data_IF_305720076453
#
_entry.id   IF_305720076453
#
_cell.length_a   1.000
_cell.length_b   1.000
_cell.length_c   1.000
_cell.angle_alpha   90.00
_cell.angle_beta   90.00
_cell.angle_gamma   90.00
#
_symmetry.space_group_name_H-M   'P 1'
#
loop_
_entity.id
_entity.type
_entity.pdbx_description
1 polymer ?
#
# COMPACT_ATOMS: atom_id res chain seq x y z
N UNK A 1 -13.94 -2.97 25.23
CA UNK A 1 -12.55 -4.03 24.80
C UNK A 1 -12.67 -4.50 23.53
N UNK A 2 -11.22 -4.48 22.34
CA UNK A 2 -11.63 -4.65 21.37
C UNK A 2 -11.43 -5.76 21.43
N UNK A 3 -12.27 -7.05 21.09
CA UNK A 3 -11.95 -8.65 20.52
C UNK A 3 -11.92 -9.29 19.33
N UNK A 4 -11.50 -9.80 18.70
CA UNK A 4 -11.31 -10.68 17.38
C UNK A 4 -12.50 -11.10 17.57
N UNK A 5 -13.33 -10.89 16.49
CA UNK A 5 -14.82 -11.72 15.79
C UNK A 5 -14.04 -12.66 15.20
N UNK A 6 -14.80 -13.59 14.93
CA UNK A 6 -14.52 -15.01 14.33
C UNK A 6 -16.28 -15.14 13.06
N UNK A 7 -16.01 -15.01 11.91
CA UNK A 7 -17.34 -15.56 10.98
C UNK A 7 -17.14 -16.60 10.42
N UNK A 8 -17.79 -16.83 9.80
CA UNK A 8 -18.16 -18.63 8.81
C UNK A 8 -17.76 -18.25 7.51
N UNK A 9 -17.72 -18.83 6.12
CA UNK A 9 -17.56 -18.38 5.25
C UNK A 9 -18.47 -17.74 4.18
N UNK A 10 -19.61 -17.59 5.11
CA UNK A 10 -20.54 -16.46 4.74
C UNK A 10 -20.74 -15.29 5.54
N UNK A 11 -19.32 -14.87 6.27
CA UNK A 11 -19.80 -13.74 7.18
C UNK A 11 -20.58 -13.52 8.20
N UNK A 12 -21.38 -15.00 8.58
CA UNK A 12 -21.87 -14.73 9.33
C UNK A 12 -21.11 -14.92 10.96
N UNK A 13 -21.09 -13.40 11.88
CA UNK A 13 -20.50 -13.93 13.48
C UNK A 13 -20.96 -15.19 13.94
N UNK A 14 -19.94 -15.78 14.44
CA UNK A 14 -20.00 -17.04 15.65
C UNK A 14 -19.83 -16.20 16.59
N UNK A 15 -18.91 -15.16 16.82
CA UNK A 15 -18.65 -14.36 18.30
C UNK A 15 -17.24 -13.95 18.41
N UNK A 16 -16.89 -13.65 19.57
CA UNK A 16 -15.57 -13.30 19.66
C UNK A 16 -14.26 -14.60 20.26
N UNK A 17 -13.47 -14.19 20.04
CA UNK A 17 -12.04 -15.30 20.07
C UNK A 17 -12.23 -15.39 21.97
N UNK A 18 -11.86 -16.47 22.64
CA UNK A 18 -11.20 -16.13 24.27
C UNK A 18 -10.08 -15.75 23.99
N UNK A 19 -9.43 -15.85 23.03
CA UNK A 19 -8.11 -15.52 22.89
C UNK A 19 -7.22 -15.35 21.41
N UNK A 20 -6.89 -14.43 21.15
CA UNK A 20 -5.84 -14.23 19.96
C UNK A 20 -4.89 -13.28 20.22
N UNK A 21 -3.70 -14.06 19.12
CA UNK A 21 -2.25 -13.51 19.41
C UNK A 21 -1.49 -13.84 18.06
N UNK A 22 -0.66 -12.35 17.63
CA UNK A 22 -0.06 -12.35 16.44
C UNK A 22 -0.61 -10.76 15.54
N UNK A 23 -0.21 -10.79 14.39
CA UNK A 23 -0.46 -9.54 13.69
C UNK A 23 -1.38 -9.39 12.55
N UNK A 24 -2.10 -8.45 11.97
CA UNK A 24 -3.12 -8.06 10.85
C UNK A 24 -1.67 -7.05 10.17
N UNK A 25 -1.27 -6.90 8.98
CA UNK A 25 -0.43 -6.31 8.18
C UNK A 25 -1.00 -5.63 6.92
N UNK A 26 -1.18 -4.55 7.08
CA UNK A 26 -1.87 -3.60 5.71
C UNK A 26 -1.09 -2.50 4.89
N UNK A 27 -1.36 -2.16 3.66
CA UNK A 27 -0.36 -1.73 2.91
C UNK A 27 0.58 -2.24 2.00
N UNK A 28 1.62 -3.05 2.39
CA UNK A 28 2.43 -3.63 1.27
C UNK A 28 2.03 -5.19 1.48
N UNK A 29 1.81 -5.44 3.10
CA UNK A 29 1.95 -7.29 2.72
C UNK A 29 0.76 -7.86 2.91
N UNK A 30 -0.59 -7.07 3.63
CA UNK A 30 -1.83 -6.88 3.61
C UNK A 30 -2.39 -8.83 3.62
N UNK A 31 -1.80 -8.95 5.07
CA UNK A 31 -2.01 -10.41 5.41
C UNK A 31 -2.06 -10.36 6.61
N UNK A 32 -2.25 -11.60 7.61
CA UNK A 32 -2.22 -11.56 8.48
C UNK A 32 -1.98 -13.31 9.36
N UNK A 33 -1.26 -13.30 10.43
CA UNK A 33 -1.37 -14.73 10.72
C UNK A 33 -1.23 -14.67 13.09
N UNK A 34 -2.63 -15.20 13.22
CA UNK A 34 -3.09 -15.04 14.12
C UNK A 34 -3.16 -16.17 14.86
N UNK A 35 -2.88 -16.64 16.07
CA UNK A 35 -2.79 -18.02 17.00
C UNK A 35 -3.93 -17.36 17.72
N UNK A 36 -4.71 -18.80 17.43
CA UNK A 36 -7.00 -18.72 17.97
C UNK A 36 -6.69 -19.75 18.61
N UNK A 37 -8.05 -20.09 19.65
CA UNK A 37 -8.08 -21.36 20.04
C UNK A 37 -8.48 -22.44 18.86
N UNK A 38 -7.91 -23.61 19.17
CA UNK A 38 -7.99 -24.97 18.45
C UNK A 38 -9.61 -25.30 18.63
N UNK A 39 -10.07 -25.21 19.47
CA UNK A 39 -11.85 -25.43 19.55
C UNK A 39 -12.73 -24.63 19.00
N UNK A 40 -12.01 -23.24 17.99
CA UNK A 40 -13.19 -22.43 17.99
C UNK A 40 -13.45 -22.62 16.59
N UNK A 41 -13.44 -23.93 16.13
CA UNK A 41 -14.06 -24.18 14.78
C UNK A 41 -13.74 -23.14 13.63
N UNK A 42 -12.70 -22.83 13.65
CA UNK A 42 -12.03 -21.65 12.42
C UNK A 42 -11.83 -22.61 11.45
N UNK A 43 -11.98 -22.79 10.06
CA UNK A 43 -11.34 -23.33 8.81
C UNK A 43 -11.04 -22.59 7.80
N UNK A 44 -10.03 -23.09 6.73
CA UNK A 44 -10.10 -22.02 5.36
C UNK A 44 -11.57 -21.59 4.96
N UNK A 45 -11.67 -20.20 4.89
CA UNK A 45 -12.88 -19.67 4.61
C UNK A 45 -13.38 -18.48 5.52
N UNK A 46 -13.57 -18.98 6.52
CA UNK A 46 -13.33 -18.42 8.13
C UNK A 46 -13.02 -16.97 7.51
N UNK A 47 -13.27 -16.15 8.36
CA UNK A 47 -13.07 -14.24 8.77
C UNK A 47 -12.83 -14.28 9.56
N UNK A 48 -11.67 -13.72 10.40
CA UNK A 48 -11.70 -12.96 11.42
C UNK A 48 -11.29 -11.62 11.16
N UNK A 49 -11.75 -10.73 12.42
CA UNK A 49 -11.74 -8.99 12.31
C UNK A 49 -12.02 -8.63 13.54
N UNK A 50 -11.73 -7.23 13.78
CA UNK A 50 -12.13 -6.20 14.37
C UNK A 50 -13.25 -5.17 14.22
N UNK A 51 -13.94 -5.22 14.64
CA UNK A 51 -15.26 -4.70 14.07
C UNK A 51 -14.94 -2.92 14.46
N UNK A 52 -15.32 -2.48 13.17
CA UNK A 52 -15.52 -0.95 13.07
C UNK A 52 -13.96 -0.49 12.54
N UNK A 53 -13.15 -1.57 12.12
CA UNK A 53 -11.97 -1.36 12.18
C UNK A 53 -11.37 -1.47 10.23
N UNK A 54 -10.15 -1.20 10.13
CA UNK A 54 -9.54 -2.03 9.03
C UNK A 54 -8.91 -3.36 8.79
N UNK A 55 -8.71 -3.81 10.28
CA UNK A 55 -7.88 -4.95 10.38
C UNK A 55 -9.03 -6.17 10.27
N UNK A 56 -8.84 -6.82 9.51
CA UNK A 56 -9.66 -7.89 9.43
C UNK A 56 -9.32 -8.70 7.89
N UNK A 57 -10.08 -10.33 7.85
CA UNK A 57 -9.93 -10.63 6.30
C UNK A 57 -10.08 -12.13 6.58
N UNK A 58 -9.62 -12.86 5.73
CA UNK A 58 -9.77 -14.31 5.36
C UNK A 58 -9.26 -15.26 5.59
N UNK A 59 -9.68 -16.28 6.62
CA UNK A 59 -8.20 -17.39 6.70
C UNK A 59 -8.23 -17.80 5.40
N UNK A 60 -6.88 -18.20 4.92
CA UNK A 60 -6.61 -18.93 3.27
C UNK A 60 -5.83 -20.16 4.19
N UNK A 61 -5.35 -20.31 5.24
CA UNK A 61 -4.75 -21.86 5.47
C UNK A 61 -4.64 -21.23 7.16
N UNK A 62 -4.69 -22.52 7.32
CA UNK A 62 -4.18 -23.33 8.94
C UNK A 62 -3.04 -24.25 9.52
N UNK A 63 -2.02 -23.56 9.93
CA UNK A 63 -0.64 -24.07 10.39
C UNK A 63 -1.12 -24.68 12.01
N UNK A 64 -1.47 -26.21 12.00
CA UNK A 64 -1.21 -27.07 13.12
C UNK A 64 -0.31 -27.72 14.14
N UNK A 65 0.12 -27.32 15.00
CA UNK A 65 1.10 -28.14 15.88
C UNK A 65 -0.22 -29.03 16.93
N UNK A 66 -0.20 -30.47 16.85
CA UNK A 66 -0.44 -31.02 17.27
C UNK A 66 -0.31 -30.99 19.10
N UNK A 67 0.37 -30.53 19.27
CA UNK A 67 1.27 -30.20 20.97
C UNK A 67 0.47 -29.14 21.35
N UNK A 68 0.00 -28.33 20.65
CA UNK A 68 -0.24 -27.12 21.20
C UNK A 68 -2.32 -27.13 21.28
N UNK A 69 -2.84 -25.96 22.20
CA UNK A 69 -3.99 -26.02 22.10
C UNK A 69 -4.57 -24.36 21.17
N UNK A 70 -3.52 -24.06 20.23
CA UNK A 70 -3.84 -22.95 19.47
C UNK A 70 -3.53 -24.07 18.10
N UNK A 71 -4.10 -23.07 16.96
CA UNK A 71 -3.76 -23.16 15.54
C UNK A 71 -3.31 -21.89 15.09
N UNK A 72 -2.73 -21.71 14.31
CA UNK A 72 -2.01 -20.74 13.38
C UNK A 72 -3.20 -20.08 12.42
N UNK A 73 -4.22 -19.62 12.37
CA UNK A 73 -4.82 -19.23 11.34
C UNK A 73 -4.02 -18.08 10.27
N UNK A 74 -3.96 -17.94 8.95
CA UNK A 74 -2.92 -17.35 7.88
C UNK A 74 -3.92 -17.12 6.96
N UNK A 75 -3.66 -15.82 6.41
CA UNK A 75 -4.74 -15.29 5.43
C UNK A 75 -4.53 -13.77 5.19
N UNK A 76 -5.06 -13.63 3.88
CA UNK A 76 -5.21 -12.02 3.39
C UNK A 76 -6.01 -11.06 4.31
N UNK A 77 -5.94 -10.03 4.42
CA UNK A 77 -6.62 -8.70 4.74
C UNK A 77 -7.35 -8.74 3.96
N UNK A 78 -8.19 -7.49 4.48
CA UNK A 78 -9.37 -6.84 2.82
C UNK A 78 -8.94 -6.62 1.88
N UNK A 79 -7.51 -5.78 2.29
CA UNK A 79 -6.59 -5.03 1.08
C UNK A 79 -6.03 -6.25 0.64
N UNK A 80 -5.87 -7.26 0.58
CA UNK A 80 -5.25 -8.41 0.11
C UNK A 80 -6.18 -9.21 -0.37
N UNK A 81 -6.93 -9.45 -0.20
CA UNK A 81 -8.54 -10.20 -0.70
C UNK A 81 -8.55 -8.92 -2.31
N UNK A 82 -8.70 -7.89 -1.91
CA UNK A 82 -9.07 -7.04 -3.07
C UNK A 82 -7.86 -6.67 -3.70
N UNK A 83 -6.64 -6.81 -3.61
CA UNK A 83 -5.39 -7.03 -4.01
C UNK A 83 -4.87 -8.32 -5.20
N UNK A 84 -5.82 -9.09 -4.60
CA UNK A 84 -5.68 -10.53 -5.06
C UNK A 84 -6.74 -10.58 -6.31
N UNK A 85 -7.60 -9.48 -6.74
CA UNK A 85 -8.22 -9.37 -7.60
C UNK A 85 -7.93 -8.51 -8.58
N UNK A 86 -7.64 -9.34 -9.55
CA UNK A 86 -7.08 -8.34 -10.90
C UNK A 86 -8.11 -7.58 -11.56
N UNK A 87 -7.39 -5.82 -11.79
CA UNK A 87 -8.33 -4.98 -12.42
C UNK A 87 -8.37 -5.64 -14.03
N UNK A 88 -9.28 -6.21 -15.28
CA UNK A 88 -9.29 -6.38 -16.57
C UNK A 88 -10.00 -5.40 -17.19
N UNK A 89 -9.48 -5.02 -17.94
CA UNK A 89 -10.71 -4.18 -19.18
C UNK A 89 -11.43 -5.07 -19.69
N UNK A 90 -13.23 -4.62 -20.12
CA UNK A 90 -13.65 -5.61 -20.83
C UNK A 90 -12.99 -6.43 -21.94
N UNK A 91 -13.36 -7.65 -22.70
CA UNK A 91 -12.93 -8.30 -24.11
C UNK A 91 -12.80 -7.07 -24.87
N UNK A 92 -11.87 -6.75 -26.09
CA UNK A 92 -11.30 -5.87 -27.04
C UNK A 92 -11.09 -4.68 -26.36
N UNK A 93 -11.28 -4.30 -25.26
CA UNK A 93 -10.91 -3.00 -24.82
C UNK A 93 -9.70 -3.15 -24.46
N UNK A 94 -8.76 -2.11 -24.92
CA UNK A 94 -7.20 -1.57 -24.09
C UNK A 94 -7.15 -1.64 -22.72
N UNK A 95 -8.08 -0.58 -22.03
CA UNK A 95 -8.37 -0.28 -20.54
C UNK A 95 -9.78 -0.06 -20.34
N UNK A 96 -9.56 -0.18 -19.02
CA UNK A 96 -11.16 -0.23 -18.33
C UNK A 96 -10.51 1.35 -17.82
N UNK A 97 -11.74 2.57 -18.60
CA UNK A 97 -12.00 3.76 -17.96
C UNK A 97 -12.99 3.77 -17.22
N UNK A 98 -12.58 4.48 -16.21
CA UNK A 98 -13.75 5.19 -15.07
C UNK A 98 -13.85 6.85 -14.94
N UNK A 99 -15.07 7.17 -14.63
CA UNK A 99 -15.74 8.89 -14.16
C UNK A 99 -16.43 8.59 -13.47
N UNK A 100 -16.50 9.95 -12.34
CA UNK A 100 -17.44 9.93 -11.57
C UNK A 100 -17.06 10.21 -10.47
N UNK A 101 -18.22 9.94 -9.15
CA UNK A 101 -17.95 9.88 -8.02
C UNK A 101 -17.08 8.81 -7.05
N UNK A 102 -15.61 9.05 -6.32
CA UNK A 102 -14.80 7.98 -6.43
C UNK A 102 -16.20 7.14 -5.42
N UNK A 103 -16.55 6.95 -4.96
CA UNK A 103 -17.25 5.72 -4.06
C UNK A 103 -17.91 5.15 -4.84
N UNK A 104 -18.65 5.40 -5.58
CA UNK A 104 -19.76 5.10 -7.25
C UNK A 104 -18.62 4.47 -7.93
N UNK A 105 -17.35 4.38 -8.38
CA UNK A 105 -15.98 3.90 -9.60
C UNK A 105 -15.73 2.63 -8.23
N UNK A 106 -15.42 2.64 -6.93
CA UNK A 106 -15.16 2.37 -5.93
C UNK A 106 -16.19 0.84 -6.12
N UNK A 107 -17.28 1.20 -6.19
CA UNK A 107 -18.68 0.26 -6.12
C UNK A 107 -18.43 -0.46 -7.51
N UNK A 108 -18.38 0.16 -8.49
CA UNK A 108 -18.60 -0.39 -9.98
C UNK A 108 -17.18 -1.79 -9.99
N UNK A 109 -16.68 -1.34 -8.99
CA UNK A 109 -14.69 -2.28 -9.34
C UNK A 109 -15.24 -3.13 -8.35
N UNK A 110 -15.62 -3.33 -7.23
CA UNK A 110 -15.99 -4.22 -6.10
C UNK A 110 -17.31 -5.28 -6.92
N UNK A 111 -18.01 -5.13 -7.69
CA UNK A 111 -19.10 -5.71 -8.56
C UNK A 111 -18.05 -6.33 -9.58
N UNK A 112 -17.55 -5.64 -9.95
CA UNK A 112 -16.45 -6.23 -11.44
C UNK A 112 -15.62 -7.12 -10.89
N UNK A 113 -15.13 -7.11 -9.47
CA UNK A 113 -14.01 -7.89 -9.39
C UNK A 113 -14.66 -9.58 -8.86
N UNK A 114 -15.90 -9.06 -8.43
CA UNK A 114 -16.86 -10.00 -7.90
C UNK A 114 -17.03 -10.45 -6.44
N UNK A 115 -16.40 -9.13 -5.56
CA UNK A 115 -16.27 -8.85 -4.51
C UNK A 115 -17.44 -8.94 -3.39
N UNK A 116 -18.60 -8.48 -4.32
CA UNK A 116 -20.03 -7.76 -3.35
C UNK A 116 -20.33 -8.66 -2.52
N UNK A 117 -19.63 -9.93 -2.50
CA UNK A 117 -20.18 -10.58 -0.89
C UNK A 117 -19.57 -10.95 -0.08
N UNK A 118 -18.38 -9.76 0.27
CA UNK A 118 -17.67 -9.88 1.58
C UNK A 118 -17.40 -8.08 1.43
N UNK A 119 -17.55 -7.74 -0.01
CA UNK A 119 -17.39 -5.46 0.55
C UNK A 119 -18.03 -5.40 -0.16
N UNK A 120 -18.37 -3.65 0.36
CA UNK A 120 -19.42 -3.11 -0.12
C UNK A 120 -18.64 -1.55 -0.52
N UNK A 121 -18.66 -0.77 -1.48
CA UNK A 121 -18.27 0.59 -1.36
C UNK A 121 -19.42 1.59 -0.63
N UNK A 122 -19.37 2.68 0.01
CA UNK A 122 -20.15 3.79 1.39
C UNK A 122 -20.80 4.11 -0.63
N UNK A 123 -22.06 4.32 0.17
CA UNK A 123 -23.29 4.79 -0.86
C UNK A 123 -23.47 6.30 -1.18
N UNK A 124 -22.95 7.16 -0.11
CA UNK A 124 -23.18 8.69 0.39
C UNK A 124 -21.82 8.98 -0.84
N UNK A 125 -22.15 9.42 -1.47
CA UNK A 125 -20.87 10.13 -2.21
C UNK A 125 -19.85 10.65 -1.57
N UNK A 126 -18.74 10.52 -2.19
CA UNK A 126 -17.17 11.09 -1.52
C UNK A 126 -16.91 12.86 -1.58
N UNK A 127 -17.75 13.26 -3.03
CA UNK A 127 -17.54 14.48 -3.00
C UNK A 127 -15.86 14.71 -3.76
N UNK A 128 -15.36 13.98 -4.75
CA UNK A 128 -14.44 13.21 -4.57
C UNK A 128 -14.29 12.92 -6.08
N UNK A 129 -14.23 13.77 -7.31
CA UNK A 129 -14.49 12.99 -8.92
C UNK A 129 -13.54 12.28 -10.04
N UNK A 130 -13.48 11.56 -10.31
CA UNK A 130 -12.47 10.96 -11.40
C UNK A 130 -12.70 11.07 -13.19
N UNK A 131 -12.02 11.70 -14.13
CA UNK A 131 -12.46 12.06 -15.09
C UNK A 131 -11.56 11.38 -15.95
N UNK A 132 -12.42 9.96 -16.38
CA UNK A 132 -11.11 9.50 -17.89
C UNK A 132 -10.50 9.10 -17.67
N UNK A 133 -10.28 8.37 -15.92
CA UNK A 133 -9.00 7.73 -15.32
C UNK A 133 -9.20 6.38 -16.29
N UNK A 134 -7.63 6.17 -16.71
CA UNK A 134 -7.41 4.51 -17.09
C UNK A 134 -6.74 3.46 -16.26
N UNK A 135 -7.23 2.73 -15.78
CA UNK A 135 -6.35 1.51 -15.29
C UNK A 135 -5.68 0.85 -15.86
N UNK A 136 -4.19 0.51 -15.36
CA UNK A 136 -3.54 -0.34 -15.88
C UNK A 136 -3.71 -1.74 -16.04
N UNK A 137 -3.06 -2.14 -17.26
CA UNK A 137 -3.44 -3.22 -17.86
C UNK A 137 -2.36 -4.20 -17.44
N UNK A 138 -0.80 -3.63 -17.13
CA UNK A 138 0.35 -4.36 -17.58
C UNK A 138 1.02 -4.18 -15.96
N UNK A 139 1.76 -5.01 -15.87
CA UNK A 139 2.92 -5.06 -14.98
C UNK A 139 2.56 -5.49 -13.51
N UNK A 140 2.74 -4.95 -12.38
CA UNK A 140 3.05 -5.94 -11.01
C UNK A 140 1.59 -5.12 -10.17
N UNK A 141 1.05 -4.36 -10.37
CA UNK A 141 0.01 -3.04 -9.79
C UNK A 141 -1.24 -2.93 -10.46
N UNK A 142 -1.45 -4.88 -10.86
CA UNK A 142 -2.99 -5.10 -11.34
C UNK A 142 -4.10 -5.22 -10.71
N UNK A 143 -3.42 -5.23 -9.26
CA UNK A 143 -4.55 -5.84 -8.33
C UNK A 143 -5.29 -4.72 -7.65
N UNK A 144 -6.41 -4.86 -7.41
CA UNK A 144 -7.48 -3.67 -7.38
C UNK A 144 -7.48 -2.70 -6.03
N UNK A 145 -6.68 -3.39 -5.49
CA UNK A 145 -6.39 -2.79 -3.98
C UNK A 145 -5.10 -1.48 -4.55
N UNK A 146 -4.10 -1.92 -5.11
CA UNK A 146 -3.23 -1.26 -5.71
C UNK A 146 -3.51 -0.11 -6.88
N UNK A 147 -4.84 -0.41 -7.57
CA UNK A 147 -5.62 0.28 -8.64
C UNK A 147 -6.33 1.47 -8.39
N UNK A 148 -6.92 1.00 -7.03
CA UNK A 148 -7.77 2.08 -6.72
C UNK A 148 -7.11 2.85 -5.87
N UNK A 149 -6.01 2.73 -4.93
CA UNK A 149 -4.76 3.68 -4.47
C UNK A 149 -4.36 4.26 -5.22
N UNK A 150 -4.17 4.17 -6.50
CA UNK A 150 -3.19 4.45 -7.66
C UNK A 150 -4.37 6.30 -8.03
N UNK A 151 -5.68 5.85 -8.72
CA UNK A 151 -6.92 6.45 -8.96
C UNK A 151 -7.44 7.56 -7.74
N UNK A 152 -6.83 6.96 -6.52
CA UNK A 152 -7.58 7.69 -5.46
C UNK A 152 -6.48 8.96 -5.38
N UNK A 153 -5.38 8.56 -5.51
CA UNK A 153 -4.13 9.59 -5.40
C UNK A 153 -4.19 10.32 -6.36
N UNK A 154 -4.37 10.18 -7.18
CA UNK A 154 -4.55 11.23 -8.46
C UNK A 154 -5.59 12.82 -8.02
N UNK A 155 -6.56 12.19 -7.25
CA UNK A 155 -7.21 13.78 -6.99
C UNK A 155 -7.27 13.69 -5.17
N UNK A 156 -6.02 13.15 -4.82
CA UNK A 156 -5.47 13.37 -3.49
C UNK A 156 -5.82 13.04 -2.47
N UNK A 157 -6.58 11.63 -2.71
CA UNK A 157 -7.39 10.96 -1.99
C UNK A 157 -6.83 9.47 -1.12
N UNK A 158 -7.30 9.00 -0.69
CA UNK A 158 -6.83 7.81 -0.24
C UNK A 158 -7.99 6.84 0.62
N UNK A 159 -7.85 5.49 0.03
CA UNK A 159 -8.78 4.43 0.43
C UNK A 159 -8.78 3.84 1.79
N UNK A 160 -10.04 4.01 2.44
CA UNK A 160 -10.67 3.65 3.30
C UNK A 160 -11.42 2.50 3.93
N UNK A 161 -10.65 1.44 4.33
CA UNK A 161 -11.56 0.43 4.46
C UNK A 161 -12.18 0.12 5.88
N UNK A 162 -13.49 -0.30 6.34
CA UNK A 162 -13.62 -1.01 7.59
C UNK A 162 -14.79 -1.56 7.65
N UNK A 163 -14.32 -2.87 8.08
CA UNK A 163 -15.39 -4.04 8.57
C UNK A 163 -16.73 -3.39 9.33
N UNK A 164 -17.99 -3.12 9.05
CA UNK A 164 -18.87 -2.92 9.59
C UNK A 164 -20.33 -4.36 9.72
N UNK A 165 -20.42 -4.65 10.97
CA UNK A 165 -21.06 -5.83 11.38
C UNK A 165 -22.19 -5.76 11.26
N UNK A 166 -23.28 -4.61 10.99
CA UNK A 166 -24.05 -4.64 10.61
C UNK A 166 -24.35 -4.88 9.28
N UNK A 167 -23.65 -4.45 8.46
CA UNK A 167 -23.74 -4.62 6.76
C UNK A 167 -23.04 -6.11 6.78
N UNK A 168 -22.47 -6.65 7.27
CA UNK A 168 -21.48 -7.99 7.60
C UNK A 168 -20.80 -7.91 6.42
N UNK A 169 -20.24 -6.84 6.20
CA UNK A 169 -19.02 -6.83 5.06
C UNK A 169 -17.86 -5.74 5.20
N UNK A 170 -16.81 -5.75 4.60
CA UNK A 170 -16.10 -4.69 4.22
C UNK A 170 -16.58 -3.06 3.44
N UNK A 171 -16.74 -2.54 4.25
CA UNK A 171 -16.89 -0.94 3.60
C UNK A 171 -15.66 -0.21 3.16
N UNK A 172 -15.85 0.00 1.87
CA UNK A 172 -14.96 0.99 1.37
C UNK A 172 -14.84 2.27 0.78
N UNK A 173 -14.19 3.14 1.05
CA UNK A 173 -14.55 4.70 1.15
C UNK A 173 -14.16 5.37 0.45
N UNK A 174 -14.05 6.58 -0.68
CA UNK A 174 -12.90 7.32 -0.66
C UNK A 174 -12.94 8.73 0.17
N UNK A 175 -11.86 8.86 0.80
CA UNK A 175 -11.78 10.11 1.89
C UNK A 175 -10.56 11.16 1.38
N UNK A 176 -10.45 12.26 1.67
CA UNK A 176 -9.30 12.98 1.79
C UNK A 176 -8.04 12.36 2.06
N UNK A 177 -7.11 12.49 1.63
CA UNK A 177 -5.66 12.26 2.37
C UNK A 177 -5.14 13.11 3.51
N UNK A 178 -4.95 12.80 4.20
CA UNK A 178 -4.58 13.63 5.40
C UNK A 178 -3.09 14.47 5.10
N UNK A 179 -3.28 15.32 5.95
CA UNK A 179 -1.32 16.15 5.45
C UNK A 179 -1.41 16.62 6.73
N UNK A 180 -0.13 15.98 7.38
CA UNK A 180 0.22 16.30 9.05
C UNK A 180 1.55 16.80 9.18
N UNK A 181 2.34 17.32 7.49
CA UNK A 181 3.26 18.18 7.86
C UNK A 181 3.59 18.82 8.36
N UNK A 182 2.57 19.73 8.40
CA UNK A 182 2.31 21.40 9.36
C UNK A 182 1.99 21.36 10.98
N UNK A 183 1.89 19.55 10.96
CA UNK A 183 1.57 19.59 12.65
C UNK A 183 2.91 18.96 13.13
N UNK A 184 3.94 19.17 12.53
CA UNK A 184 5.47 18.99 12.86
C UNK A 184 5.41 17.95 13.76
N UNK A 185 6.05 16.61 13.34
CA UNK A 185 6.64 15.90 14.52
C UNK A 185 7.52 16.47 15.01
N UNK A 186 7.17 17.18 16.14
CA UNK A 186 7.94 17.51 17.15
C UNK A 186 9.07 15.99 17.25
N UNK A 187 10.12 16.05 17.02
CA UNK A 187 11.23 14.99 17.54
C UNK A 187 11.60 14.54 18.78
N UNK A 188 10.97 15.61 19.67
CA UNK A 188 10.94 15.20 21.25
C UNK A 188 9.67 14.58 21.38
N UNK A 189 7.91 14.08 20.81
CA UNK A 189 7.53 13.62 21.09
C UNK A 189 7.42 12.62 19.89
N UNK A 190 7.55 12.47 19.41
CA UNK A 190 7.89 11.11 18.17
C UNK A 190 9.04 10.78 17.82
N UNK A 191 9.82 9.66 18.34
CA UNK A 191 10.95 9.75 17.60
C UNK A 191 11.18 8.80 16.16
N UNK A 192 12.30 9.72 15.54
CA UNK A 192 11.99 9.54 13.92
C UNK A 192 13.78 9.20 13.51
N UNK A 193 13.79 8.21 12.21
CA UNK A 193 14.94 8.20 12.66
C UNK A 193 15.33 8.35 10.37
N UNK A 194 15.97 9.55 10.58
CA UNK A 194 16.61 10.42 9.08
C UNK A 194 18.05 9.57 8.57
N UNK A 195 17.45 8.87 7.58
CA UNK A 195 18.58 8.76 6.71
C UNK A 195 18.69 9.17 5.53
N UNK A 196 19.95 9.57 4.94
CA UNK A 196 20.59 9.97 3.66
C UNK A 196 21.60 9.68 2.95
N UNK A 197 20.92 9.08 1.90
CA UNK A 197 22.13 8.23 1.10
C UNK A 197 22.38 8.78 -0.22
N UNK A 198 23.24 8.69 -0.88
CA UNK A 198 23.38 9.25 -2.55
C UNK A 198 23.12 7.79 -3.35
N UNK A 199 21.88 8.41 -4.07
CA UNK A 199 21.36 7.06 -5.02
C UNK A 199 22.19 7.55 -6.16
N UNK A 200 21.75 6.34 -6.94
CA UNK A 200 22.47 6.51 -8.51
C UNK A 200 21.94 7.56 -9.31
N UNK A 201 22.25 8.78 -9.53
CA UNK A 201 21.74 9.54 -10.12
C UNK A 201 22.18 10.30 -11.82
N UNK A 202 22.76 9.21 -12.28
CA UNK A 202 23.21 9.19 -13.66
C UNK A 202 22.69 7.63 -14.19
N UNK A 203 21.53 7.54 -14.89
CA UNK A 203 21.40 6.27 -15.73
C UNK A 203 21.39 6.35 -17.47
N UNK A 204 22.65 5.09 -17.48
CA UNK A 204 22.93 5.10 -19.10
C UNK A 204 22.49 4.03 -19.38
N UNK A 205 20.91 4.70 -20.05
CA UNK A 205 20.12 3.45 -20.66
C UNK A 205 20.54 2.95 -22.41
N UNK A 206 20.18 1.82 -22.39
CA UNK A 206 20.82 0.44 -23.70
C UNK A 206 19.86 0.17 -24.17
N UNK A 207 19.03 0.66 -25.21
CA UNK A 207 18.51 -0.27 -26.10
C UNK A 207 18.52 -1.31 -27.07
N UNK A 208 17.54 -1.11 -28.05
CA UNK A 208 17.70 -1.44 -29.42
C UNK A 208 19.01 -1.42 -30.52
N UNK A 209 19.32 -2.60 -30.84
CA UNK A 209 21.19 -2.05 -31.90
C UNK A 209 22.04 -2.93 -31.42
N UNK A 210 23.16 -2.76 -31.73
CA UNK A 210 24.02 -3.38 -31.49
C UNK A 210 25.73 -2.02 -32.07
N UNK A 211 26.70 -2.50 -31.26
CA UNK A 211 27.61 -1.10 -31.78
C UNK A 211 27.02 -0.08 -31.27
N UNK A 212 27.70 0.54 -32.82
CA UNK A 212 27.56 1.58 -32.87
C UNK A 212 25.99 2.49 -33.03
N UNK A 213 25.06 1.45 -33.20
CA UNK A 213 23.68 1.83 -34.06
C UNK A 213 22.68 1.04 -33.12
N UNK A 214 23.21 1.10 -31.73
CA UNK A 214 22.79 1.04 -30.26
C UNK A 214 21.67 2.65 -29.95
N UNK A 215 20.46 1.80 -29.75
CA UNK A 215 20.35 3.30 -29.13
C UNK A 215 20.30 3.39 -27.63
N UNK A 216 20.80 4.67 -27.59
CA UNK A 216 21.42 4.97 -25.79
C UNK A 216 20.76 6.46 -25.43
N UNK A 217 20.06 6.50 -24.46
CA UNK A 217 20.12 7.39 -23.79
C UNK A 217 20.70 7.91 -22.16
N UNK A 218 20.88 8.83 -21.79
CA UNK A 218 21.22 9.58 -20.65
C UNK A 218 20.01 10.25 -20.05
N UNK A 219 19.93 9.56 -18.82
CA UNK A 219 19.03 10.66 -17.67
C UNK A 219 19.15 10.70 -16.72
N UNK A 220 19.47 11.74 -15.94
CA UNK A 220 19.89 12.14 -14.60
C UNK A 220 18.91 13.06 -13.81
N UNK A 221 19.61 12.52 -12.47
CA UNK A 221 18.68 12.90 -11.20
C UNK A 221 19.79 14.46 -10.73
N UNK A 222 18.82 15.58 -10.52
CA UNK A 222 19.68 16.42 -9.57
C UNK A 222 19.20 16.15 -8.12
N UNK A 223 19.88 17.70 -7.27
CA UNK A 223 19.99 16.93 -5.90
C UNK A 223 18.53 17.01 -4.90
N UNK A 224 17.41 16.83 -5.82
CA UNK A 224 16.48 16.73 -4.89
C UNK A 224 15.40 15.51 -5.63
N UNK A 225 16.31 14.95 -6.55
CA UNK A 225 15.90 13.81 -7.16
C UNK A 225 14.87 14.16 -8.64
N UNK A 226 14.48 15.18 -9.06
CA UNK A 226 13.87 15.43 -10.34
C UNK A 226 14.65 15.16 -11.50
N UNK A 227 14.17 14.49 -12.55
CA UNK A 227 14.73 13.54 -13.76
C UNK A 227 14.72 14.10 -14.70
N UNK A 228 16.16 14.24 -15.42
CA UNK A 228 15.71 14.59 -16.95
C UNK A 228 17.06 14.61 -17.81
N UNK A 229 16.98 15.11 -18.96
CA UNK A 229 18.16 14.63 -19.77
C UNK A 229 19.18 15.50 -19.45
N UNK A 230 19.70 16.50 -18.53
CA UNK A 230 21.01 17.34 -18.06
C UNK A 230 21.44 16.91 -17.04
N UNK A 231 23.03 16.89 -16.92
CA UNK A 231 23.90 16.01 -16.16
C UNK A 231 23.63 17.78 -14.83
N UNK A 232 23.73 17.57 -13.93
CA UNK A 232 23.74 18.59 -12.87
C UNK A 232 24.98 18.38 -11.66
N UNK A 233 25.01 17.08 -11.20
CA UNK A 233 26.22 16.59 -10.42
C UNK A 233 27.18 15.90 -11.02
N UNK A 234 28.39 16.18 -10.59
CA UNK A 234 29.37 16.10 -11.06
C UNK A 234 30.46 15.75 -10.24
N UNK A 235 31.58 15.13 -10.10
CA UNK A 235 32.64 14.52 -9.53
C UNK A 235 32.19 13.45 -8.76
N UNK A 236 32.68 13.91 -7.38
CA UNK A 236 32.54 12.89 -6.64
C UNK A 236 30.91 12.87 -5.87
N UNK A 237 30.06 13.89 -6.57
CA UNK A 237 28.43 13.48 -6.49
C UNK A 237 27.99 12.99 -7.65
N UNK A 238 28.72 12.51 -8.72
CA UNK A 238 28.22 11.49 -9.45
C UNK A 238 28.15 10.15 -9.65
N UNK A 239 26.81 9.36 -9.29
CA UNK A 239 26.81 7.90 -9.37
C UNK A 239 26.11 7.41 -10.51
N UNK A 240 27.22 6.59 -11.53
CA UNK A 240 26.34 6.04 -12.64
C UNK A 240 26.28 4.62 -12.34
N UNK A 241 24.94 4.05 -13.09
CA UNK A 241 24.59 2.84 -13.41
C UNK A 241 24.00 2.61 -15.24
N UNK A 242 24.65 1.19 -15.20
CA UNK A 242 24.13 1.12 -16.32
C UNK A 242 22.91 0.12 -16.47
N UNK A 243 21.51 0.23 -17.31
CA UNK A 243 20.59 0.08 -17.72
C UNK A 243 20.24 -0.67 -19.22
N UNK A 244 20.50 -1.88 -18.91
CA UNK A 244 19.87 -2.89 -20.25
C UNK A 244 18.72 -3.28 -20.91
N UNK A 245 18.55 -2.93 -21.54
CA UNK A 245 17.10 -3.43 -22.34
C UNK A 245 17.00 -3.30 -24.06
N UNK A 246 17.33 -4.15 -24.39
CA UNK A 246 17.35 -4.66 -25.77
C UNK A 246 16.51 -4.45 -26.62
N UNK A 247 15.26 -4.78 -26.17
CA UNK A 247 14.47 -4.67 -26.43
C UNK A 247 13.27 -3.49 -26.93
N UNK A 248 14.35 -2.57 -26.17
CA UNK A 248 13.27 -1.08 -25.80
C UNK A 248 13.87 -0.29 -27.07
N UNK A 249 12.95 0.77 -27.36
CA UNK A 249 13.01 2.13 -28.73
C UNK A 249 13.64 2.74 -27.70
N UNK A 250 13.57 4.43 -28.11
CA UNK A 250 14.00 5.31 -27.35
C UNK A 250 12.80 5.70 -26.59
N UNK A 251 11.62 5.45 -27.09
CA UNK A 251 10.94 6.28 -26.00
C UNK A 251 10.30 5.38 -24.91
N UNK A 252 10.29 4.39 -25.15
CA UNK A 252 10.34 2.92 -24.07
C UNK A 252 11.74 2.94 -23.01
N UNK A 253 12.59 3.72 -23.71
CA UNK A 253 13.99 3.75 -22.91
C UNK A 253 13.62 4.87 -21.40
N UNK A 254 13.54 5.99 -22.61
CA UNK A 254 13.26 7.20 -21.57
C UNK A 254 12.09 6.82 -20.87
N UNK A 255 11.17 6.20 -21.21
CA UNK A 255 10.06 5.93 -20.06
C UNK A 255 10.49 4.97 -18.83
N UNK A 256 10.97 3.91 -19.23
CA UNK A 256 11.41 2.94 -18.01
C UNK A 256 13.26 3.29 -17.22
N UNK A 257 13.50 4.09 -17.76
CA UNK A 257 14.81 4.12 -17.10
C UNK A 257 14.45 5.65 -16.48
N UNK A 258 13.83 6.73 -16.28
CA UNK A 258 12.94 7.73 -15.89
C UNK A 258 12.24 7.04 -14.78
N UNK A 259 11.79 5.81 -15.06
CA UNK A 259 10.77 5.58 -13.56
C UNK A 259 11.87 4.66 -12.90
N UNK A 260 12.58 4.46 -13.53
CA UNK A 260 14.03 3.42 -12.54
C UNK A 260 14.84 4.34 -12.05
N UNK A 261 15.22 5.81 -12.17
CA UNK A 261 15.44 6.61 -11.76
C UNK A 261 15.14 7.08 -10.21
N UNK A 262 14.06 7.49 -10.78
CA UNK A 262 12.91 7.94 -9.97
C UNK A 262 12.84 6.91 -8.46
N UNK A 263 12.93 5.45 -8.68
CA UNK A 263 13.08 4.35 -7.82
C UNK A 263 14.33 4.23 -7.18
N UNK A 264 15.57 4.86 -7.96
CA UNK A 264 16.49 5.03 -7.15
C UNK A 264 16.70 6.42 -5.92
N UNK A 265 15.93 7.46 -6.71
CA UNK A 265 15.75 9.06 -6.15
C UNK A 265 14.82 8.38 -4.63
N UNK A 266 14.07 7.30 -4.63
CA UNK A 266 13.29 7.31 -3.12
C UNK A 266 14.14 7.08 -1.55
N UNK A 267 15.45 6.29 -2.37
CA UNK A 267 16.33 6.12 -1.53
C UNK A 267 17.33 7.18 -1.26
N UNK A 268 17.00 8.49 -1.50
CA UNK A 268 17.49 9.80 -1.69
C UNK A 268 17.69 10.34 0.19
N UNK A 269 16.77 10.08 0.65
CA UNK A 269 16.20 10.83 2.01
C UNK A 269 15.11 9.68 2.54
N UNK A 270 15.28 8.95 3.58
CA UNK A 270 14.63 7.97 4.15
C UNK A 270 14.38 8.15 5.74
N UNK A 271 13.06 8.43 5.63
CA UNK A 271 12.63 8.60 7.58
C UNK A 271 11.48 7.67 7.87
N UNK A 272 11.92 6.70 8.86
CA UNK A 272 11.41 6.35 9.41
C UNK A 272 10.89 6.70 11.16
N UNK A 273 9.37 6.43 11.30
CA UNK A 273 8.71 7.25 12.36
C UNK A 273 9.10 5.65 13.35
N UNK A 274 9.68 6.20 14.83
CA UNK A 274 9.84 4.75 15.32
C UNK A 274 8.91 5.55 16.56
N UNK A 275 8.21 3.65 16.33
CA UNK A 275 7.00 3.62 17.42
C UNK A 275 5.80 4.82 17.10
N UNK A 276 5.65 5.29 16.19
CA UNK A 276 4.02 5.92 16.36
C UNK A 276 2.95 5.02 16.84
N UNK A 277 2.78 4.74 17.90
CA UNK A 277 1.78 3.97 18.35
C UNK A 277 0.06 4.78 17.84
N UNK A 278 0.53 5.93 17.55
CA UNK A 278 -0.65 6.83 16.97
C UNK A 278 -1.72 5.98 15.88
N UNK A 279 -2.45 5.72 16.23
CA UNK A 279 -3.97 5.13 15.89
C UNK A 279 -4.52 5.97 14.51
N UNK A 280 -4.46 7.41 14.55
CA UNK A 280 -4.78 8.61 13.55
C UNK A 280 -4.24 8.75 12.36
N UNK A 281 -3.33 7.87 12.40
CA UNK A 281 -2.58 8.12 10.62
C UNK A 281 -2.87 6.75 10.01
N UNK A 282 -3.56 7.35 8.62
CA UNK A 282 -3.75 5.55 7.79
C UNK A 282 -3.17 5.65 6.85
N UNK A 283 -3.12 4.50 5.93
CA UNK A 283 -2.00 4.12 4.83
C UNK A 283 -2.18 5.45 3.78
N UNK A 284 -1.50 6.09 3.17
CA UNK A 284 -1.76 6.75 2.08
C UNK A 284 -1.55 8.59 2.17
N UNK A 285 -1.82 8.45 4.19
CA UNK A 285 -1.22 9.69 4.59
C UNK A 285 0.35 10.72 4.83
N UNK A 286 0.51 11.67 4.19
CA UNK A 286 1.50 12.05 4.23
C UNK A 286 1.98 12.42 5.83
N UNK A 287 3.22 12.49 5.98
CA UNK A 287 3.50 12.53 7.45
C UNK A 287 5.06 13.45 7.35
N UNK A 288 5.11 14.33 8.10
CA UNK A 288 6.67 15.39 7.78
C UNK A 288 7.69 15.19 9.30
N UNK A 289 9.07 14.81 9.06
CA UNK A 289 9.76 14.87 10.67
C UNK A 289 10.55 16.40 10.33
N UNK A 290 11.13 16.27 11.35
CA UNK A 290 12.06 18.30 11.46
C UNK A 290 12.43 17.75 12.57
N UNK A 291 13.98 17.47 12.41
CA UNK A 291 14.75 17.83 13.51
C UNK A 291 15.87 18.94 13.61
N UNK A 292 15.35 20.47 14.62
CA UNK A 292 15.87 21.58 14.28
C UNK A 292 17.21 21.53 14.68
N UNK A 293 17.90 20.32 15.77
CA UNK A 293 19.05 20.15 16.20
C UNK A 293 20.29 19.71 15.18
N UNK A 294 19.25 19.02 13.77
CA UNK A 294 20.48 18.63 12.59
C UNK A 294 19.85 19.42 11.53
N UNK A 295 19.24 20.31 11.37
CA UNK A 295 18.91 21.23 10.52
C UNK A 295 18.14 20.71 9.25
N UNK A 296 17.29 19.66 9.76
CA UNK A 296 16.65 18.38 8.27
C UNK A 296 14.83 18.33 8.55
N UNK A 297 14.60 17.95 7.34
CA UNK A 297 12.89 18.04 7.32
C UNK A 297 13.10 16.87 6.37
N UNK A 298 12.24 15.81 6.76
CA UNK A 298 11.52 15.06 5.63
C UNK A 298 10.16 14.81 5.03
N UNK A 299 9.60 14.72 3.91
CA UNK A 299 8.30 14.49 3.89
C UNK A 299 8.11 13.13 3.32
N UNK A 300 7.32 12.13 4.23
CA UNK A 300 7.07 10.79 3.45
C UNK A 300 5.81 10.90 3.54
N UNK A 301 5.12 9.31 2.84
CA UNK A 301 4.10 9.02 3.50
C UNK A 301 3.75 7.62 4.22
N UNK A 302 2.73 7.70 4.87
CA UNK A 302 2.65 6.40 5.49
C UNK A 302 2.18 4.60 4.55
N UNK A 303 2.94 4.35 4.54
CA UNK A 303 3.24 2.71 3.70
C UNK A 303 2.59 1.95 3.99
N UNK A 304 2.29 1.52 5.21
CA UNK A 304 2.18 0.10 6.01
C UNK A 304 1.64 0.69 7.35
N UNK A 305 1.01 -0.36 7.52
CA UNK A 305 0.29 -0.17 9.37
C UNK A 305 0.22 -1.94 9.81
N UNK A 306 0.69 -2.00 10.91
CA UNK A 306 0.89 -3.46 11.93
C UNK A 306 -0.07 -3.15 13.18
N UNK A 307 -1.24 -4.33 13.07
CA UNK A 307 -1.76 -4.17 14.44
C UNK A 307 -1.69 -5.47 15.07
N UNK A 308 -0.71 -5.34 15.86
CA UNK A 308 -0.46 -6.85 16.62
C UNK A 308 -1.62 -6.56 18.13
N UNK A 309 -1.82 -7.88 17.83
CA UNK A 309 -3.06 -7.95 18.97
C UNK A 309 -2.52 -9.54 19.84
N UNK A 310 -2.74 -9.09 21.26
CA UNK A 310 -2.06 -10.03 22.38
C UNK A 310 -3.29 -10.14 23.35
N UNK A 311 -3.91 -11.13 23.24
CA UNK A 311 -5.20 -10.96 24.32
C UNK A 311 -6.13 -9.81 23.79
N UNK A 312 -6.84 -9.20 25.00
CA UNK A 312 -7.26 -8.18 24.60
C UNK A 312 -6.65 -6.75 24.43
N UNK A 313 -5.54 -6.55 24.27
CA UNK A 313 -4.63 -5.45 24.24
C UNK A 313 -4.03 -5.63 22.29
N UNK A 314 -4.61 -4.41 21.90
CA UNK A 314 -4.26 -4.02 20.42
C UNK A 314 -3.15 -2.87 20.44
N UNK A 315 -1.88 -3.17 19.50
CA UNK A 315 -1.01 -2.01 19.56
C UNK A 315 -0.99 -1.96 18.33
N UNK A 316 -0.84 -0.66 17.56
CA UNK A 316 -0.67 -0.11 16.13
C UNK A 316 1.17 0.18 15.97
N UNK A 317 1.44 -0.41 14.95
CA UNK A 317 2.57 0.03 14.58
C UNK A 317 2.57 1.24 13.00
N UNK A 318 2.93 1.83 12.41
CA UNK A 318 2.68 2.90 11.67
C UNK A 318 4.30 2.63 10.31
N UNK A 319 4.30 2.08 9.40
CA UNK A 319 5.63 2.22 8.67
C UNK A 319 5.61 3.27 7.53
N UNK A 320 6.69 3.67 7.37
CA UNK A 320 6.40 4.57 6.00
C UNK A 320 7.15 4.51 4.78
N UNK A 321 6.89 4.86 3.74
CA UNK A 321 7.13 4.29 2.37
C UNK A 321 8.66 3.79 2.40
N UNK A 322 9.56 4.46 3.50
CA UNK A 322 10.79 4.09 3.12
C UNK A 322 11.28 2.63 4.61
N UNK A 323 10.73 2.47 5.22
CA UNK A 323 11.19 1.41 6.12
C UNK A 323 10.31 -0.34 5.28
N UNK A 324 9.90 -0.12 4.26
CA UNK A 324 9.29 -1.53 3.55
C UNK A 324 10.18 -1.61 2.38
#
# INVERSE_FOLDING_TARGET
MAGVIYADAQLRELGLLRFAEGDFSIGVYNSFSLKVPDDAGIAEGSYLMIDGTEYGGRVDGLDIDTEADYVTAVGRTWHGILESSLVKPSAGQGHLVESGDCNAVIGRLVERLGLAYCMAAETAASGLEVSGWKFTREGERMGGYSQIRAMLASVGAKLRIRYDGARRRAVLSAVPRGDYVDEGIDGDLVPFEISTRRPVNHLHCMGTGEGAARTVIDLYADRNGNVSGTQTLFGPYHVEEAYDNPSADEAELEEYGTQRLRDYQADLRKCGLKNAADARYEVDDVVGGVSTRHGVSVVTTVAAKVATVSGDEITYETKTAMEV
#
